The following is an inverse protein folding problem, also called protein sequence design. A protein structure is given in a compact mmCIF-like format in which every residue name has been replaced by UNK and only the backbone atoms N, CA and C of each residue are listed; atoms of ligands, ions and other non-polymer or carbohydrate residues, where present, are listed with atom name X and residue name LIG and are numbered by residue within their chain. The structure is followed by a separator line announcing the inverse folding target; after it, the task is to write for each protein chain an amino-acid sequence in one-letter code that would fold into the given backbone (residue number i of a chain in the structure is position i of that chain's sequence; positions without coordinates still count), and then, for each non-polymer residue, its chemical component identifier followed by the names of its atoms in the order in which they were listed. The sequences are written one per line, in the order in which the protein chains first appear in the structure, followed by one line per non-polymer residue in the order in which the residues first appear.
data_IF_193481246883
#
_entry.id   IF_193481246883
#
_cell.length_a   1.000
_cell.length_b   1.000
_cell.length_c   1.000
_cell.angle_alpha   90.00
_cell.angle_beta   90.00
_cell.angle_gamma   90.00
#
_symmetry.space_group_name_H-M   'P 1'
#
loop_
_entity.id
_entity.type
_entity.pdbx_description
1 polymer ?
#
# COMPACT_ATOMS: atom_id res chain seq x y z
N UNK A 1 -50.45 -32.45 53.93
CA UNK A 1 -50.61 -31.15 53.04
C UNK A 1 -49.15 -30.83 52.68
N UNK A 2 -48.81 -31.26 51.76
CA UNK A 2 -46.98 -30.27 51.55
C UNK A 2 -47.07 -30.01 50.02
N UNK A 3 -45.98 -29.50 49.39
CA UNK A 3 -46.41 -28.30 48.31
C UNK A 3 -45.26 -29.17 47.02
N UNK A 4 -46.32 -29.75 46.27
CA UNK A 4 -45.27 -30.17 44.87
C UNK A 4 -44.82 -28.82 44.10
N UNK A 5 -43.32 -28.32 44.29
CA UNK A 5 -42.37 -28.33 43.27
C UNK A 5 -41.79 -28.55 42.04
N UNK A 6 -42.39 -28.16 41.26
CA UNK A 6 -41.39 -29.13 39.99
C UNK A 6 -40.49 -28.31 39.57
N UNK A 7 -39.68 -29.36 39.38
CA UNK A 7 -38.49 -28.24 39.24
C UNK A 7 -38.06 -28.43 37.67
N UNK A 8 -37.75 -27.30 36.90
CA UNK A 8 -37.63 -27.05 35.21
C UNK A 8 -35.92 -27.31 35.14
N UNK A 9 -35.50 -28.38 34.77
CA UNK A 9 -34.29 -28.43 34.17
C UNK A 9 -33.86 -27.59 33.15
N UNK A 10 -32.97 -26.58 33.78
CA UNK A 10 -32.21 -25.75 32.77
C UNK A 10 -30.77 -26.52 32.24
N UNK A 11 -30.99 -26.99 31.18
CA UNK A 11 -30.56 -27.79 30.68
C UNK A 11 -29.20 -26.77 29.84
N UNK A 12 -28.02 -27.12 30.74
CA UNK A 12 -26.96 -26.88 30.61
C UNK A 12 -26.10 -26.75 29.12
N UNK A 13 -26.39 -27.84 28.69
CA UNK A 13 -25.40 -28.03 27.47
C UNK A 13 -25.45 -27.07 26.06
N UNK A 14 -26.05 -26.34 26.56
CA UNK A 14 -26.49 -25.20 25.30
C UNK A 14 -25.43 -23.93 25.01
N UNK A 15 -24.05 -24.21 25.89
CA UNK A 15 -23.37 -23.02 25.98
C UNK A 15 -22.14 -23.34 25.95
N UNK A 16 -21.15 -24.27 24.97
CA UNK A 16 -19.96 -24.41 24.78
C UNK A 16 -19.74 -22.49 24.62
N UNK A 17 -19.02 -22.36 25.69
CA UNK A 17 -18.64 -20.85 25.85
C UNK A 17 -17.86 -19.89 24.39
N UNK A 18 -19.18 -18.97 24.33
CA UNK A 18 -18.74 -17.91 23.04
C UNK A 18 -17.90 -17.25 23.60
N UNK A 19 -17.34 -17.31 24.97
CA UNK A 19 -15.52 -16.85 25.75
C UNK A 19 -14.41 -17.56 24.88
N UNK A 20 -14.70 -19.60 24.51
CA UNK A 20 -14.04 -20.43 23.95
C UNK A 20 -13.83 -20.27 22.65
N UNK A 21 -14.93 -19.28 22.15
CA UNK A 21 -15.05 -19.20 20.65
C UNK A 21 -14.79 -17.62 20.37
N UNK A 22 -14.51 -16.74 20.67
CA UNK A 22 -13.85 -15.57 20.98
C UNK A 22 -12.51 -15.57 21.56
N UNK A 23 -12.10 -16.83 22.78
CA UNK A 23 -10.52 -16.34 22.76
C UNK A 23 -10.15 -17.07 21.83
N UNK A 24 -10.63 -18.05 21.14
CA UNK A 24 -9.91 -18.88 20.13
C UNK A 24 -10.11 -17.83 18.68
N UNK A 25 -10.86 -17.09 18.30
CA UNK A 25 -10.46 -16.26 17.64
C UNK A 25 -9.28 -15.19 17.59
N UNK A 26 -9.33 -14.94 19.42
CA UNK A 26 -8.28 -13.51 19.63
C UNK A 26 -7.20 -14.21 19.59
N UNK A 27 -6.73 -15.54 20.42
CA UNK A 27 -5.41 -16.13 20.30
C UNK A 27 -5.34 -16.36 19.29
N UNK A 28 -5.89 -17.18 18.67
CA UNK A 28 -5.60 -17.82 16.91
C UNK A 28 -4.58 -17.01 15.76
N UNK A 29 -4.73 -15.60 15.92
CA UNK A 29 -3.95 -14.76 15.30
C UNK A 29 -3.13 -13.22 15.55
N UNK A 30 -2.79 -14.28 17.27
CA UNK A 30 -1.41 -13.40 17.74
C UNK A 30 0.07 -14.04 16.87
N UNK A 31 0.04 -15.18 16.29
CA UNK A 31 1.40 -16.06 15.59
C UNK A 31 1.55 -15.32 13.85
N UNK A 32 2.16 -15.31 14.32
CA UNK A 32 2.62 -15.25 12.49
C UNK A 32 2.70 -16.41 11.59
N UNK A 33 1.90 -16.49 10.73
CA UNK A 33 1.64 -17.66 9.42
C UNK A 33 2.45 -17.57 8.45
N UNK A 34 3.30 -18.49 8.20
CA UNK A 34 4.24 -19.08 6.83
C UNK A 34 3.16 -19.64 5.61
N UNK A 35 3.11 -18.48 4.54
CA UNK A 35 2.62 -18.79 3.70
C UNK A 35 2.79 -19.74 2.88
N UNK A 36 1.66 -21.18 2.27
CA UNK A 36 2.00 -22.25 1.80
C UNK A 36 2.22 -22.47 0.41
N UNK A 37 1.88 -20.95 0.07
CA UNK A 37 1.27 -20.63 -1.35
C UNK A 37 0.20 -21.10 -2.19
N UNK A 38 -0.83 -21.60 -1.06
CA UNK A 38 -2.22 -21.65 -1.06
C UNK A 38 -3.12 -20.33 -1.12
N UNK A 39 -4.30 -20.35 -1.54
CA UNK A 39 -5.00 -19.47 -1.02
C UNK A 39 -5.36 -19.09 0.56
N UNK A 40 -5.23 -17.87 0.80
CA UNK A 40 -5.55 -17.69 2.29
C UNK A 40 -6.60 -18.01 2.32
N UNK A 41 -7.25 -18.40 3.34
CA UNK A 41 -8.52 -18.81 3.81
C UNK A 41 -9.20 -18.17 4.88
N UNK A 42 -7.85 -17.80 5.78
CA UNK A 42 -8.02 -17.68 7.75
C UNK A 42 -7.41 -15.91 7.73
N UNK A 43 -8.05 -14.94 7.99
CA UNK A 43 -7.28 -14.07 8.98
C UNK A 43 -6.30 -14.68 9.39
N UNK A 44 -4.99 -13.42 9.23
CA UNK A 44 -3.85 -13.48 10.48
C UNK A 44 -2.77 -12.49 9.43
N UNK A 45 -1.91 -12.69 10.43
CA UNK A 45 -0.77 -12.20 9.91
C UNK A 45 0.35 -13.25 8.96
N UNK A 46 0.38 -13.23 7.65
CA UNK A 46 1.40 -13.75 7.36
C UNK A 46 2.74 -13.64 6.28
N UNK A 47 3.72 -14.24 6.48
CA UNK A 47 5.26 -13.99 6.29
C UNK A 47 5.74 -14.52 4.89
N UNK A 48 6.77 -14.65 3.94
CA UNK A 48 7.06 -14.99 2.74
C UNK A 48 6.03 -15.26 1.61
N UNK A 49 5.03 -13.79 1.84
CA UNK A 49 4.32 -13.69 0.14
C UNK A 49 5.13 -13.05 -0.75
N UNK A 50 5.52 -13.57 -1.81
CA UNK A 50 5.73 -12.87 -2.87
C UNK A 50 5.19 -11.74 -3.18
N UNK A 51 5.72 -10.82 -4.21
CA UNK A 51 4.87 -9.36 -4.10
C UNK A 51 3.95 -10.05 -5.46
N UNK A 52 4.36 -10.95 -6.44
CA UNK A 52 3.22 -11.22 -7.80
C UNK A 52 1.72 -11.86 -6.87
N UNK A 53 2.20 -12.99 -5.87
CA UNK A 53 1.31 -13.34 -4.98
C UNK A 53 -0.04 -12.26 -4.56
N UNK A 54 1.02 -11.35 -3.50
CA UNK A 54 -0.17 -10.35 -3.46
C UNK A 54 -0.20 -9.49 -4.29
N UNK A 55 -0.45 -9.28 -5.20
CA UNK A 55 -1.44 -8.32 -5.91
C UNK A 55 -1.87 -9.01 -7.14
N UNK A 56 -2.13 -10.63 -6.99
CA UNK A 56 -3.01 -11.37 -7.44
C UNK A 56 -4.28 -11.55 -6.69
N UNK A 57 -5.16 -13.13 -6.65
CA UNK A 57 -5.90 -13.92 -6.16
C UNK A 57 -4.97 -14.32 -4.98
N UNK A 58 -4.54 -13.65 -4.12
CA UNK A 58 -4.13 -14.39 -2.63
C UNK A 58 -5.08 -14.85 -1.63
N UNK A 59 -6.24 -14.45 -1.59
CA UNK A 59 -7.18 -15.39 -0.67
C UNK A 59 -7.99 -16.08 -1.44
N UNK A 60 -9.16 -16.89 -0.55
CA UNK A 60 -9.89 -17.98 -1.25
C UNK A 60 -11.20 -17.17 -1.74
N UNK A 61 -11.14 -15.66 -1.67
CA UNK A 61 -12.01 -14.72 -2.82
C UNK A 61 -11.47 -13.51 -2.84
N UNK A 62 -12.14 -12.76 -3.44
CA UNK A 62 -11.57 -11.52 -3.99
C UNK A 62 -11.03 -10.77 -3.00
N UNK A 63 -9.57 -9.91 -2.97
CA UNK A 63 -9.20 -9.54 -2.05
C UNK A 63 -8.84 -8.06 -2.57
N UNK A 64 -8.93 -6.88 -1.60
CA UNK A 64 -8.71 -5.14 -2.18
C UNK A 64 -7.32 -4.67 -0.77
N UNK A 65 -6.56 -3.74 -1.36
CA UNK A 65 -5.30 -3.52 -0.74
C UNK A 65 -5.93 -1.98 -0.59
N UNK A 66 -4.53 -1.62 0.05
CA UNK A 66 -5.06 0.58 0.01
C UNK A 66 -4.77 0.80 -1.36
N UNK A 67 -4.28 0.27 -2.24
CA UNK A 67 -3.95 0.82 -3.64
C UNK A 67 -5.34 0.84 -3.93
N UNK A 68 -6.40 -0.48 -4.33
CA UNK A 68 -6.96 -0.10 -4.84
C UNK A 68 -8.70 0.10 -4.46
N UNK A 69 -8.41 0.48 -2.73
CA UNK A 69 -9.11 1.01 -1.78
C UNK A 69 -9.57 2.85 -2.47
N UNK A 70 -8.09 3.41 -2.28
CA UNK A 70 -7.81 4.73 -3.16
C UNK A 70 -8.06 4.75 -4.13
N UNK A 71 -7.94 4.14 -5.54
CA UNK A 71 -8.20 4.12 -6.61
C UNK A 71 -10.09 4.25 -6.88
N UNK A 72 -10.59 3.39 -6.19
CA UNK A 72 -11.54 3.52 -5.99
C UNK A 72 -12.39 4.78 -5.35
N UNK A 73 -12.14 5.06 -4.33
CA UNK A 73 -12.65 6.56 -3.41
C UNK A 73 -12.04 7.66 -4.20
N UNK A 74 -10.70 7.66 -4.70
CA UNK A 74 -9.90 9.06 -4.95
C UNK A 74 -10.43 9.44 -6.71
N UNK A 75 -10.76 8.17 -7.68
CA UNK A 75 -11.36 7.94 -8.97
C UNK A 75 -12.35 7.38 -9.03
N UNK A 76 -12.32 6.14 -9.59
CA UNK A 76 -13.55 5.32 -9.85
C UNK A 76 -13.68 3.99 -9.72
N UNK A 77 -14.46 3.06 -9.73
CA UNK A 77 -14.34 1.54 -9.52
C UNK A 77 -14.28 1.20 -10.75
N UNK A 78 -14.16 1.82 -11.75
CA UNK A 78 -13.75 1.66 -13.49
C UNK A 78 -12.20 2.02 -13.29
N UNK A 79 -11.80 2.93 -12.53
CA UNK A 79 -10.19 2.53 -13.01
C UNK A 79 -9.75 1.73 -11.86
N UNK A 80 -10.29 1.03 -10.90
CA UNK A 80 -9.24 -0.16 -10.14
C UNK A 80 -9.61 -1.10 -10.87
N UNK A 81 -10.79 -1.12 -11.35
CA UNK A 81 -10.91 -2.35 -12.56
C UNK A 81 -10.09 -2.68 -13.65
N UNK A 82 -9.92 -1.49 -14.50
CA UNK A 82 -8.65 -1.59 -15.12
C UNK A 82 -7.37 -2.13 -15.09
N UNK A 83 -6.84 -2.06 -13.77
CA UNK A 83 -5.91 -2.76 -13.62
C UNK A 83 -6.17 -3.50 -12.57
N UNK A 84 -7.31 -3.97 -12.04
CA UNK A 84 -7.37 -5.29 -10.99
C UNK A 84 -7.05 -6.07 -11.51
N UNK A 85 -6.33 -7.59 -10.71
CA UNK A 85 -5.97 -8.71 -11.20
C UNK A 85 -7.32 -9.70 -11.16
N UNK A 86 -8.78 -9.23 -11.36
CA UNK A 86 -9.78 -9.58 -11.23
C UNK A 86 -10.20 -9.40 -12.95
N UNK A 87 -10.23 -8.53 -13.39
CA UNK A 87 -9.94 -7.91 -14.97
C UNK A 87 -9.26 -8.94 -16.00
N UNK A 88 -9.84 -9.90 -16.75
CA UNK A 88 -9.10 -11.10 -17.41
C UNK A 88 -8.22 -9.80 -18.18
N UNK A 89 -9.09 -9.13 -19.07
CA UNK A 89 -8.24 -7.84 -20.12
C UNK A 89 -7.63 -6.90 -19.13
N UNK A 90 -7.12 -7.49 -18.75
CA UNK A 90 -6.12 -5.77 -17.66
C UNK A 90 -4.87 -6.32 -18.94
N UNK A 91 -4.24 -4.45 -18.73
CA UNK A 91 -3.19 -4.71 -19.52
C UNK A 91 -1.83 -4.82 -19.01
N UNK A 92 -0.69 -5.18 -19.23
CA UNK A 92 0.68 -5.58 -18.78
C UNK A 92 0.61 -4.41 -17.84
N UNK A 93 1.36 -4.63 -16.47
CA UNK A 93 1.54 -4.13 -15.67
C UNK A 93 2.38 -3.39 -15.95
N UNK A 94 2.67 -2.02 -16.37
CA UNK A 94 4.06 -1.11 -16.25
C UNK A 94 4.80 -0.85 -15.08
N UNK A 95 5.94 -1.03 -14.48
CA UNK A 95 6.19 -0.40 -13.26
C UNK A 95 7.43 0.82 -13.70
N UNK A 96 7.09 1.54 -13.03
CA UNK A 96 8.02 2.82 -13.02
C UNK A 96 9.30 2.38 -12.31
N UNK A 97 10.24 3.42 -13.27
CA UNK A 97 11.59 2.84 -12.46
C UNK A 97 11.80 3.91 -11.01
N UNK A 98 10.89 4.91 -10.84
CA UNK A 98 10.79 5.56 -9.41
C UNK A 98 10.20 4.51 -8.70
N UNK A 99 9.15 3.52 -8.92
CA UNK A 99 8.52 3.06 -7.77
C UNK A 99 9.81 1.86 -7.81
N UNK A 100 10.55 1.41 -8.91
CA UNK A 100 11.07 0.22 -8.48
C UNK A 100 12.33 1.01 -7.14
N UNK A 101 12.59 1.86 -7.52
CA UNK A 101 13.90 2.88 -6.70
C UNK A 101 12.93 2.98 -5.70
N UNK A 102 12.01 3.46 -5.31
CA UNK A 102 11.60 3.27 -4.14
C UNK A 102 11.03 1.83 -3.17
N UNK A 103 10.83 0.83 -3.62
CA UNK A 103 10.83 -0.40 -3.37
C UNK A 103 12.56 -0.88 -3.06
N UNK A 104 13.25 -0.42 -3.50
CA UNK A 104 14.99 -0.73 -3.38
C UNK A 104 15.24 0.11 -2.28
N UNK A 105 15.08 1.45 -1.86
CA UNK A 105 15.12 1.99 -0.89
C UNK A 105 14.63 1.33 0.38
N UNK A 106 13.08 1.28 0.40
CA UNK A 106 12.43 0.30 1.37
C UNK A 106 12.99 -1.04 1.61
N UNK A 107 13.13 -1.80 0.93
CA UNK A 107 13.80 -3.09 1.43
C UNK A 107 14.94 -3.04 1.26
N UNK A 108 16.22 -2.06 1.28
CA UNK A 108 17.25 -2.09 2.15
C UNK A 108 17.50 -1.64 3.50
N UNK A 109 16.58 -0.26 3.62
CA UNK A 109 16.53 0.01 4.86
C UNK A 109 15.63 -0.73 6.06
N UNK A 110 15.15 -1.61 5.27
CA UNK A 110 14.48 -2.47 5.72
C UNK A 110 14.67 -4.04 6.70
N UNK A 111 15.50 -4.75 5.28
CA UNK A 111 16.07 -6.05 5.21
C UNK A 111 17.20 -5.88 4.04
N UNK A 112 18.48 -6.68 4.82
CA UNK A 112 19.90 -6.49 4.09
C UNK A 112 19.38 -8.13 3.41
N UNK A 113 18.63 -9.19 3.69
CA UNK A 113 18.30 -10.29 3.42
C UNK A 113 17.55 -10.15 2.26
N UNK A 114 16.29 -9.55 2.07
CA UNK A 114 15.29 -9.12 1.36
C UNK A 114 15.88 -8.21 0.10
N UNK A 115 16.71 -7.41 0.17
CA UNK A 115 17.53 -6.88 -0.77
C UNK A 115 17.86 -7.87 -1.85
N UNK A 116 19.15 -8.56 -1.08
CA UNK A 116 19.91 -9.65 -1.83
C UNK A 116 18.97 -10.69 -2.74
N UNK A 117 17.95 -10.82 -2.25
CA UNK A 117 16.93 -11.83 -2.91
C UNK A 117 16.63 -11.20 -3.92
N UNK A 118 15.86 -10.32 -3.81
CA UNK A 118 14.97 -8.91 -5.17
C UNK A 118 15.63 -8.23 -5.72
N UNK A 119 17.17 -8.02 -5.36
CA UNK A 119 18.02 -6.92 -6.07
C UNK A 119 19.22 -7.16 -6.55
N UNK A 120 19.74 -7.01 -7.77
CA UNK A 120 20.95 -7.05 -8.15
C UNK A 120 21.71 -5.92 -8.72
N UNK A 121 22.78 -5.32 -8.21
CA UNK A 121 23.80 -4.57 -9.23
C UNK A 121 24.38 -4.77 -10.30
N UNK A 122 23.89 -4.10 -11.53
CA UNK A 122 24.34 -3.91 -12.54
C UNK A 122 25.90 -3.69 -12.50
N UNK A 123 26.27 -4.90 -13.43
CA UNK A 123 27.89 -4.59 -14.01
C UNK A 123 28.20 -3.21 -14.62
N UNK A 124 29.40 -2.60 -14.08
CA UNK A 124 29.79 -1.41 -14.60
C UNK A 124 30.69 -2.04 -16.08
N UNK A 125 31.19 -3.03 -16.58
CA UNK A 125 31.67 -3.58 -17.21
C UNK A 125 31.33 -5.56 -18.04
N UNK A 126 31.17 -5.26 -18.97
CA UNK A 126 31.02 -6.45 -19.26
C UNK A 126 32.23 -7.08 -20.71
N UNK A 127 32.48 -8.77 -20.83
CA UNK A 127 33.58 -9.04 -21.95
C UNK A 127 32.79 -9.32 -22.69
N UNK A 128 33.50 -8.85 -23.82
CA UNK A 128 33.07 -8.82 -25.29
C UNK A 128 33.15 -10.31 -25.98
N UNK A 129 32.17 -10.64 -26.63
CA UNK A 129 31.60 -12.41 -26.94
C UNK A 129 32.89 -12.25 -27.86
N UNK A 130 33.49 -11.25 -28.16
CA UNK A 130 34.58 -12.00 -29.30
C UNK A 130 35.95 -12.21 -28.70
N UNK A 131 36.69 -11.10 -27.75
CA UNK A 131 37.55 -11.01 -27.33
C UNK A 131 38.03 -11.69 -26.31
N UNK A 132 37.08 -11.07 -25.12
CA UNK A 132 36.89 -11.52 -23.82
C UNK A 132 37.52 -10.55 -23.18
N UNK A 133 37.97 -9.28 -23.82
CA UNK A 133 38.05 -7.98 -23.11
C UNK A 133 37.07 -7.11 -22.46
N UNK A 134 37.37 -7.00 -21.40
CA UNK A 134 36.07 -6.21 -20.86
C UNK A 134 36.27 -4.74 -21.13
N UNK A 135 34.38 -4.07 -21.53
CA UNK A 135 34.36 -2.90 -21.54
C UNK A 135 33.42 -2.46 -21.05
N UNK A 136 33.04 -0.81 -21.35
CA UNK A 136 31.77 -0.36 -20.05
C UNK A 136 30.77 -0.85 -20.77
N UNK A 137 29.73 -1.31 -19.75
CA UNK A 137 28.02 -1.74 -19.99
C UNK A 137 27.53 -0.91 -21.29
N UNK A 138 27.25 -2.02 -21.65
CA UNK A 138 26.62 -1.12 -22.75
C UNK A 138 25.30 -2.52 -23.34
N UNK A 139 23.94 -1.90 -22.91
CA UNK A 139 22.50 -1.77 -22.98
C UNK A 139 22.75 -2.79 -24.36
N UNK A 140 22.80 -2.21 -25.69
CA UNK A 140 22.50 -2.71 -26.70
C UNK A 140 23.49 -4.14 -26.85
N UNK A 141 24.89 -4.19 -26.58
CA UNK A 141 25.45 -5.72 -26.49
C UNK A 141 24.64 -6.53 -26.21
N UNK A 142 24.83 -8.10 -26.64
CA UNK A 142 23.97 -9.10 -26.57
C UNK A 142 24.13 -9.67 -25.54
N UNK A 143 25.57 -9.21 -24.87
CA UNK A 143 25.84 -10.13 -23.69
C UNK A 143 25.21 -9.29 -22.47
N UNK A 144 25.14 -8.06 -22.33
CA UNK A 144 24.21 -7.11 -21.60
C UNK A 144 22.87 -7.21 -21.49
N UNK A 145 22.03 -7.70 -22.74
CA UNK A 145 20.41 -8.05 -23.18
C UNK A 145 20.41 -9.40 -22.30
N UNK A 146 21.37 -10.15 -22.71
CA UNK A 146 21.33 -11.70 -22.30
C UNK A 146 21.31 -11.89 -20.68
N UNK A 147 22.23 -11.01 -19.93
CA UNK A 147 22.11 -10.89 -18.59
C UNK A 147 20.95 -10.02 -18.09
N UNK A 148 20.44 -9.07 -18.86
CA UNK A 148 19.24 -8.42 -18.19
C UNK A 148 17.71 -9.38 -18.29
N UNK A 149 18.36 -10.01 -19.34
CA UNK A 149 17.33 -11.28 -19.35
C UNK A 149 17.03 -12.50 -17.93
N UNK A 150 18.30 -12.63 -18.02
CA UNK A 150 18.62 -13.33 -17.12
C UNK A 150 17.93 -13.13 -15.67
N UNK A 151 18.46 -11.98 -14.96
CA UNK A 151 18.02 -11.30 -13.98
C UNK A 151 16.54 -11.16 -13.95
N UNK A 152 15.39 -10.40 -15.24
CA UNK A 152 14.02 -10.50 -15.02
C UNK A 152 13.58 -12.03 -14.94
N UNK A 153 14.45 -13.14 -15.44
CA UNK A 153 14.06 -14.37 -15.61
C UNK A 153 14.14 -14.86 -13.94
N UNK A 154 15.07 -14.28 -13.22
CA UNK A 154 15.47 -15.32 -11.75
C UNK A 154 14.51 -14.12 -10.68
N UNK A 155 13.70 -13.24 -11.23
CA UNK A 155 13.13 -12.62 -10.43
C UNK A 155 13.31 -11.04 -9.66
N UNK A 156 14.93 -10.43 -10.32
CA UNK A 156 15.31 -9.77 -9.90
C UNK A 156 15.32 -8.44 -10.90
N UNK A 157 15.32 -7.34 -9.51
CA UNK A 157 15.18 -6.31 -10.51
C UNK A 157 16.57 -5.44 -10.46
N UNK A 158 17.53 -4.70 -11.40
CA UNK A 158 18.68 -4.84 -11.50
C UNK A 158 18.61 -2.93 -11.26
N UNK A 159 19.67 -2.60 -10.54
CA UNK A 159 19.92 -1.35 -9.67
C UNK A 159 21.26 -1.54 -10.46
N UNK A 160 21.39 0.41 -10.75
CA UNK A 160 22.56 0.81 -11.15
C UNK A 160 23.76 1.25 -9.95
N UNK A 161 24.69 0.97 -10.22
CA UNK A 161 26.09 1.35 -9.02
C UNK A 161 25.97 2.66 -8.40
N UNK A 162 25.46 3.86 -9.06
CA UNK A 162 24.92 5.27 -8.48
C UNK A 162 23.76 5.23 -7.56
N UNK A 163 22.44 4.14 -7.83
CA UNK A 163 21.30 3.90 -7.51
C UNK A 163 21.52 3.34 -6.15
N UNK A 164 22.98 2.35 -5.98
CA UNK A 164 22.83 1.68 -4.36
C UNK A 164 23.91 2.87 -3.83
N UNK A 165 24.73 3.12 -4.03
CA UNK A 165 25.62 4.75 -3.56
C UNK A 165 24.27 5.41 -3.07
N UNK A 166 23.31 6.25 -3.41
CA UNK A 166 22.36 7.17 -2.99
C UNK A 166 21.33 6.11 -2.46
N UNK A 167 20.75 5.00 -1.91
CA UNK A 167 20.39 4.11 -1.38
C UNK A 167 21.08 4.10 0.12
N UNK A 168 22.60 4.10 -0.09
CA UNK A 168 23.42 4.16 1.29
C UNK A 168 23.78 5.77 1.91
N UNK A 169 23.51 6.13 0.77
CA UNK A 169 23.72 8.04 1.40
C UNK A 169 22.40 8.13 2.61
N UNK A 170 21.14 7.50 1.47
CA UNK A 170 19.98 7.58 2.32
C UNK A 170 19.67 7.01 3.51
N UNK A 171 20.32 5.51 3.76
CA UNK A 171 20.81 5.38 5.36
C UNK A 171 21.61 5.64 5.63
N UNK A 172 22.88 6.50 5.50
CA UNK A 172 23.27 6.76 6.29
C UNK A 172 23.23 8.17 7.00
N UNK A 173 22.39 9.00 6.23
CA UNK A 173 21.27 9.87 6.93
C UNK A 173 20.49 9.84 7.77
N UNK A 174 19.78 8.90 7.60
CA UNK A 174 18.45 8.23 8.60
C UNK A 174 19.32 7.32 9.56
N UNK A 175 20.10 6.89 9.62
CA UNK A 175 20.91 6.64 11.09
C UNK A 175 21.62 7.48 11.94
N UNK A 176 21.80 8.76 11.08
CA UNK A 176 21.95 10.02 12.46
C UNK A 176 21.22 10.67 12.89
N UNK A 177 20.11 9.98 12.73
CA UNK A 177 18.56 10.52 13.40
C UNK A 177 17.63 9.03 14.38
N UNK A 178 18.02 9.10 15.92
CA UNK A 178 17.69 8.46 16.24
C UNK A 178 15.95 8.28 16.68
N UNK A 179 15.03 9.05 16.22
CA UNK A 179 13.77 8.88 15.36
C UNK A 179 13.60 8.22 14.54
N UNK A 180 13.88 8.71 13.93
CA UNK A 180 14.05 7.83 12.05
C UNK A 180 14.57 6.16 12.50
N UNK A 181 15.48 5.96 13.22
CA UNK A 181 15.54 4.51 13.57
C UNK A 181 14.84 3.95 14.27
N UNK A 182 14.43 4.46 15.20
CA UNK A 182 12.87 4.12 15.88
C UNK A 182 11.97 3.61 15.27
N UNK A 183 11.50 4.52 14.45
CA UNK A 183 10.54 4.42 13.76
C UNK A 183 10.51 3.23 12.00
N UNK A 184 11.70 2.76 12.10
CA UNK A 184 12.33 1.81 11.43
C UNK A 184 12.47 0.61 12.09
N UNK A 185 12.41 0.48 13.07
CA UNK A 185 12.49 -0.80 13.84
C UNK A 185 11.60 -1.84 13.50
N UNK A 186 10.83 -1.85 13.27
CA UNK A 186 9.79 -2.72 13.16
C UNK A 186 9.94 -4.07 12.30
N UNK A 187 9.03 -5.00 12.59
CA UNK A 187 8.59 -6.07 12.31
C UNK A 187 7.82 -6.11 10.29
N UNK A 188 8.95 -6.20 9.71
CA UNK A 188 9.42 -6.07 7.96
C UNK A 188 8.32 -7.02 7.29
N UNK A 189 8.11 -6.71 6.00
CA UNK A 189 7.48 -7.34 4.80
C UNK A 189 6.08 -8.88 5.39
N UNK A 190 5.61 -7.79 6.22
CA UNK A 190 3.56 -8.94 6.82
C UNK A 190 3.26 -8.67 6.14
N UNK A 191 2.09 -9.70 5.37
CA UNK A 191 1.04 -9.29 5.23
C UNK A 191 -0.24 -9.50 6.29
N UNK A 192 -0.90 -8.83 6.13
CA UNK A 192 -2.26 -8.36 7.21
C UNK A 192 -3.40 -8.81 6.63
N UNK A 193 -4.29 -10.21 6.50
CA UNK A 193 -4.90 -10.28 5.40
C UNK A 193 -6.29 -10.74 6.31
N UNK A 194 -7.12 -9.61 6.45
CA UNK A 194 -8.56 -9.72 6.81
C UNK A 194 -10.21 -10.15 6.31
N UNK A 195 -10.40 -10.47 7.11
CA UNK A 195 -12.18 -10.98 6.02
C UNK A 195 -12.80 -9.94 6.68
N UNK A 196 -13.83 -8.96 5.98
CA UNK A 196 -14.61 -8.12 6.31
C UNK A 196 -15.96 -8.86 6.57
N UNK A 197 -16.51 -8.56 7.95
CA UNK A 197 -17.68 -9.59 8.21
C UNK A 197 -19.18 -8.77 7.25
N UNK A 198 -18.87 -7.84 7.19
CA UNK A 198 -20.25 -6.69 6.60
C UNK A 198 -20.28 -7.38 4.95
N UNK A 199 -19.50 -7.34 4.05
CA UNK A 199 -19.27 -7.29 2.78
C UNK A 199 -18.97 -8.55 2.26
N UNK A 200 -18.05 -10.12 2.77
CA UNK A 200 -17.65 -11.05 3.04
C UNK A 200 -16.43 -10.98 2.18
N UNK A 201 -16.31 -9.49 1.74
CA UNK A 201 -14.65 -8.83 0.84
C UNK A 201 -13.39 -9.62 1.77
N UNK A 202 -12.22 -9.64 1.16
CA UNK A 202 -10.86 -9.99 2.09
C UNK A 202 -10.50 -8.15 1.54
N UNK A 203 -9.66 -8.07 2.76
CA UNK A 203 -8.46 -7.04 2.63
C UNK A 203 -7.51 -7.16 2.98
N UNK A 204 -6.21 -6.59 2.19
CA UNK A 204 -4.84 -7.15 2.53
C UNK A 204 -4.06 -5.95 2.76
N UNK A 205 -3.19 -5.99 3.89
CA UNK A 205 -2.27 -5.02 3.49
C UNK A 205 -1.27 -5.52 4.34
N UNK A 206 -0.19 -4.48 3.55
CA UNK A 206 1.63 -4.87 3.87
C UNK A 206 2.12 -3.45 4.21
N UNK A 207 2.00 -2.78 5.52
CA UNK A 207 2.84 -2.04 5.97
C UNK A 207 3.97 -2.18 5.89
N UNK A 208 5.40 -1.35 5.44
CA UNK A 208 6.67 -1.65 5.36
C UNK A 208 7.18 -2.02 6.70
N UNK A 209 6.50 -1.88 7.68
CA UNK A 209 7.01 -2.30 9.33
C UNK A 209 5.74 -1.75 10.32
N UNK A 210 5.43 -3.03 10.65
CA UNK A 210 4.39 -3.42 11.75
C UNK A 210 5.16 -3.11 13.01
N UNK A 211 4.75 -1.92 13.98
CA UNK A 211 5.25 -1.56 14.88
C UNK A 211 5.35 -2.64 16.05
N UNK A 212 6.50 -2.21 16.51
CA UNK A 212 6.74 -2.90 17.67
C UNK A 212 6.34 -2.78 18.75
N UNK A 213 6.10 -1.47 19.04
CA UNK A 213 5.16 -0.65 19.92
C UNK A 213 3.19 -0.15 19.56
N UNK A 214 3.36 1.08 19.79
CA UNK A 214 2.06 1.46 19.44
C UNK A 214 1.84 2.62 17.98
N UNK A 215 3.37 2.91 17.53
CA UNK A 215 3.35 3.94 16.43
C UNK A 215 3.51 3.22 15.29
N UNK A 216 2.74 3.06 14.63
CA UNK A 216 2.89 2.85 12.96
C UNK A 216 3.44 3.97 11.85
N UNK A 217 4.42 3.26 11.74
CA UNK A 217 5.65 4.24 10.64
C UNK A 217 5.42 3.28 9.26
N UNK A 218 5.32 4.35 8.24
CA UNK A 218 5.98 3.85 6.77
C UNK A 218 6.78 5.24 5.51
N UNK A 219 7.87 4.71 5.20
CA UNK A 219 8.79 4.87 4.45
C UNK A 219 8.19 5.83 3.40
N UNK A 220 8.77 7.12 2.75
CA UNK A 220 8.58 6.87 1.73
C UNK A 220 9.45 8.17 0.73
N UNK A 221 10.15 7.63 -0.11
CA UNK A 221 10.90 8.20 -1.20
C UNK A 221 10.16 9.01 -2.19
N UNK A 222 11.07 10.37 -1.70
CA UNK A 222 10.82 12.09 -2.65
C UNK A 222 11.59 12.38 -3.08
N UNK A 223 11.08 13.54 -4.09
CA UNK A 223 11.87 14.84 -4.69
C UNK A 223 12.26 15.67 -3.52
N UNK A 224 11.12 16.04 -3.13
CA UNK A 224 11.40 17.22 -1.82
C UNK A 224 10.24 17.36 -0.80
N UNK A 225 11.30 16.79 0.07
CA UNK A 225 10.70 16.50 1.55
C UNK A 225 10.16 17.85 2.39
N UNK A 226 10.01 19.52 1.91
CA UNK A 226 9.79 20.31 2.69
C UNK A 226 8.71 20.13 3.16
N UNK A 227 8.06 20.77 4.06
CA UNK A 227 6.60 20.91 4.92
C UNK A 227 5.85 20.81 4.10
N UNK A 228 5.64 21.75 2.89
CA UNK A 228 4.94 21.83 1.75
C UNK A 228 4.38 20.61 0.44
N UNK A 229 5.50 20.08 0.05
CA UNK A 229 5.64 19.01 -0.67
C UNK A 229 5.12 18.16 -0.19
N UNK A 230 5.37 17.49 0.97
CA UNK A 230 5.28 16.49 1.82
C UNK A 230 3.58 16.42 2.00
N UNK A 231 3.30 17.74 2.48
CA UNK A 231 1.68 17.64 2.73
C UNK A 231 1.19 17.70 1.82
N UNK A 232 1.38 17.75 0.93
CA UNK A 232 0.55 17.87 -1.01
C UNK A 232 0.89 16.07 -1.45
N UNK A 233 2.07 15.66 -1.20
CA UNK A 233 1.71 13.95 -1.66
C UNK A 233 1.33 13.41 -0.58
N UNK A 234 0.89 13.34 0.68
CA UNK A 234 0.16 12.97 2.02
C UNK A 234 -1.26 13.01 1.56
N UNK A 235 -1.98 14.08 0.99
CA UNK A 235 -3.41 13.88 0.06
C UNK A 235 -3.26 13.65 -1.19
N UNK A 236 -2.60 13.70 -2.07
CA UNK A 236 -2.11 13.20 -3.44
C UNK A 236 -2.42 11.81 -3.48
N UNK A 237 -1.48 11.36 -3.14
CA UNK A 237 -1.40 9.68 -2.92
C UNK A 237 -1.98 8.94 -1.67
N UNK A 238 -3.30 9.16 -1.21
CA UNK A 238 -4.05 9.13 -0.44
C UNK A 238 -2.79 8.14 1.03
N UNK A 239 -2.16 9.02 1.66
CA UNK A 239 -0.98 8.26 2.62
C UNK A 239 -2.33 8.12 3.74
N UNK A 240 -3.30 9.12 4.31
CA UNK A 240 -3.78 9.06 4.94
C UNK A 240 -5.06 7.22 5.01
N UNK A 241 -4.86 7.23 3.82
CA UNK A 241 -5.96 5.68 3.80
C UNK A 241 -4.90 4.41 3.67
N UNK A 242 -4.08 4.98 3.39
CA UNK A 242 -2.79 3.90 3.27
C UNK A 242 -2.39 2.80 4.81
N UNK A 243 -2.44 4.01 5.45
CA UNK A 243 -2.03 4.49 7.14
C UNK A 243 -3.10 3.82 7.79
N UNK A 244 -4.47 3.89 7.32
CA UNK A 244 -5.77 3.69 8.23
C UNK A 244 -6.07 2.13 7.55
N UNK A 245 -6.19 2.13 6.22
CA UNK A 245 -6.10 0.29 6.34
C UNK A 245 -5.10 -0.60 6.90
N UNK A 246 -4.23 -0.30 6.83
CA UNK A 246 -3.12 -0.80 7.67
C UNK A 246 -3.59 -0.69 9.46
N UNK A 247 -3.75 0.09 10.07
CA UNK A 247 -4.18 0.28 11.34
C UNK A 247 -5.28 -0.62 11.51
N UNK A 248 -6.52 -0.66 10.28
CA UNK A 248 -7.53 -1.25 10.63
C UNK A 248 -7.37 -2.60 10.96
N UNK A 249 -6.87 -3.32 9.94
CA UNK A 249 -5.96 -4.36 9.34
C UNK A 249 -5.48 -5.33 10.68
N UNK A 250 -4.27 -4.28 11.35
CA UNK A 250 -3.68 -4.70 12.83
C UNK A 250 -4.79 -5.10 13.49
N UNK A 251 -5.79 -4.19 13.68
CA UNK A 251 -6.71 -4.21 15.02
C UNK A 251 -7.62 -5.29 14.74
N UNK A 252 -7.87 -6.20 13.56
CA UNK A 252 -8.78 -6.55 13.46
C UNK A 252 -8.50 -8.43 13.58
N UNK A 253 -6.63 -8.46 13.62
CA UNK A 253 -6.11 -9.22 13.89
C UNK A 253 -5.62 -9.17 15.51
N UNK A 254 -6.16 -8.82 16.14
CA UNK A 254 -5.83 -8.23 17.95
C UNK A 254 -4.64 -8.08 18.09
N UNK A 255 -3.65 -7.10 17.44
CA UNK A 255 -2.72 -6.62 17.78
C UNK A 255 -2.74 -5.41 18.42
N UNK A 256 -2.05 -4.85 19.10
CA UNK A 256 -2.06 -3.89 20.42
C UNK A 256 -2.46 -2.64 19.45
N UNK A 257 -3.52 -1.83 19.72
CA UNK A 257 -4.45 -0.40 19.52
C UNK A 257 -2.63 0.00 19.01
N UNK A 258 -2.79 0.25 17.44
CA UNK A 258 -2.12 1.73 17.19
C UNK A 258 -2.56 3.03 17.74
N UNK A 259 -1.84 3.68 18.29
CA UNK A 259 -2.17 5.16 18.94
C UNK A 259 -1.56 6.32 18.29
N UNK A 260 -0.75 5.58 17.26
CA UNK A 260 -0.13 7.09 16.22
C UNK A 260 0.19 6.56 15.14
N UNK A 261 0.20 7.26 14.03
CA UNK A 261 0.58 7.13 12.30
C UNK A 261 1.84 8.08 12.05
N UNK A 262 3.22 7.36 11.50
CA UNK A 262 3.70 8.25 11.36
C UNK A 262 4.70 8.47 9.68
N UNK A 263 4.70 9.34 8.86
CA UNK A 263 5.56 9.22 7.63
C UNK A 263 6.79 9.61 7.88
N UNK A 264 7.79 9.28 6.88
CA UNK A 264 8.99 9.40 7.03
C UNK A 264 9.63 9.61 5.52
N UNK A 265 9.94 10.92 5.27
CA UNK A 265 10.10 11.29 4.33
C UNK A 265 11.59 11.14 3.54
N UNK A 266 12.04 10.66 3.02
CA UNK A 266 13.30 10.65 2.39
C UNK A 266 13.69 11.25 0.89
N UNK A 267 14.12 12.71 0.61
CA UNK A 267 14.79 12.45 -0.58
C UNK A 267 15.75 11.93 -1.04
N UNK A 268 15.52 11.48 -2.48
CA UNK A 268 16.18 10.29 -3.45
C UNK A 268 17.66 11.22 -3.71
N UNK A 269 17.91 12.40 -3.88
CA UNK A 269 19.40 13.13 -4.02
C UNK A 269 19.98 13.67 -3.12
N UNK A 270 20.98 13.49 -3.02
CA UNK A 270 21.85 14.69 -2.37
C UNK A 270 21.44 15.87 -2.03
N UNK A 271 21.03 16.41 -0.58
CA UNK A 271 21.91 15.77 0.82
C UNK A 271 21.20 14.97 1.59
N UNK A 272 19.96 14.28 0.66
CA UNK A 272 19.03 13.29 1.08
C UNK A 272 18.05 13.91 2.27
N UNK A 273 17.93 15.08 2.30
CA UNK A 273 17.31 15.67 3.50
C UNK A 273 15.41 14.42 3.98
N UNK A 274 14.89 14.81 4.90
CA UNK A 274 14.16 13.53 5.20
C UNK A 274 13.05 14.93 6.13
N UNK A 275 11.62 14.29 6.39
CA UNK A 275 10.72 14.71 7.02
C UNK A 275 9.93 13.72 7.65
N UNK A 276 9.97 13.97 9.17
CA UNK A 276 9.14 12.71 9.66
C UNK A 276 8.13 13.90 10.00
N UNK A 277 6.78 12.89 9.64
CA UNK A 277 5.47 13.52 9.41
C UNK A 277 4.59 12.69 10.61
N UNK A 278 4.17 13.43 11.88
CA UNK A 278 3.31 12.45 12.30
C UNK A 278 1.63 12.81 11.82
N UNK A 279 1.03 12.02 11.53
CA UNK A 279 -0.40 12.02 11.29
C UNK A 279 -1.86 12.33 12.40
N UNK A 280 -2.57 12.99 12.13
CA UNK A 280 -3.60 13.57 12.43
C UNK A 280 -4.65 12.52 13.09
N UNK A 281 -4.80 11.93 13.98
CA UNK A 281 -5.88 11.06 14.54
C UNK A 281 -7.31 11.25 13.55
N UNK A 282 -7.44 12.33 13.86
CA UNK A 282 -9.09 12.42 13.17
C UNK A 282 -9.38 12.08 11.88
N UNK A 283 -7.98 12.61 11.07
CA UNK A 283 -7.57 12.90 9.62
C UNK A 283 -7.47 11.17 9.04
N UNK A 284 -7.21 10.64 10.19
CA UNK A 284 -6.97 9.23 10.09
C UNK A 284 -8.50 8.61 10.10
N UNK A 285 -8.89 8.61 11.48
CA UNK A 285 -10.33 8.44 11.23
C UNK A 285 -11.18 8.45 9.90
N UNK A 286 -11.39 9.83 9.38
CA UNK A 286 -11.90 10.22 8.23
C UNK A 286 -11.42 9.53 7.11
N UNK A 287 -10.07 9.15 7.00
CA UNK A 287 -9.41 8.42 6.22
C UNK A 287 -10.44 6.34 6.62
N UNK A 288 -10.14 6.26 7.75
CA UNK A 288 -10.98 4.73 8.11
C UNK A 288 -12.19 4.94 7.53
N UNK A 289 -13.57 6.00 7.34
CA UNK A 289 -14.51 6.24 6.66
C UNK A 289 -14.47 6.18 5.24
N UNK A 290 -13.67 6.73 4.86
CA UNK A 290 -13.25 6.68 3.26
C UNK A 290 -12.73 4.98 2.97
N UNK A 291 -12.08 4.17 3.32
CA UNK A 291 -11.92 3.30 3.37
C UNK A 291 -13.01 2.39 2.79
N UNK A 292 -13.94 2.68 4.59
CA UNK A 292 -15.08 1.61 4.72
C UNK A 292 -15.95 2.02 3.14
N UNK A 293 -16.36 3.03 3.21
CA UNK A 293 -16.98 3.95 1.70
C UNK A 293 -16.57 3.13 0.94
N UNK A 294 -15.79 2.82 0.40
CA UNK A 294 -14.47 2.37 -1.09
C UNK A 294 -14.65 0.43 -0.77
N UNK A 295 -14.78 0.20 -0.04
CA UNK A 295 -14.74 -1.30 0.61
C UNK A 295 -15.99 -1.49 0.27
N UNK A 296 -17.23 -1.08 0.45
CA UNK A 296 -18.66 -0.93 0.43
C UNK A 296 -19.04 -1.24 -0.94
N UNK A 297 -18.17 -0.16 -1.77
CA UNK A 297 -18.35 0.01 -3.26
C UNK A 297 -17.67 -0.99 -4.46
N UNK A 298 -17.12 -1.49 -3.57
CA UNK A 298 -15.84 -2.87 -4.25
C UNK A 298 -17.03 -3.97 -3.62
N UNK A 299 -17.33 -4.18 -2.80
CA UNK A 299 -18.77 -5.34 -2.52
C UNK A 299 -19.82 -5.02 -3.50
N UNK A 300 -20.40 -4.23 -3.86
CA UNK A 300 -21.15 -3.58 -4.53
C UNK A 300 -21.05 -4.53 -5.75
N UNK A 301 -20.06 -3.65 -6.37
CA UNK A 301 -19.76 -4.07 -7.93
C UNK A 301 -18.90 -5.62 -8.06
N UNK A 302 -18.66 -5.83 -7.21
CA UNK A 302 -18.24 -7.57 -7.06
C UNK A 302 -19.73 -8.45 -7.56
N UNK A 303 -20.79 -8.56 -6.81
CA UNK A 303 -22.08 -8.42 -7.08
C UNK A 303 -22.84 -8.31 -7.66
N UNK A 304 -22.25 -7.27 -8.34
CA UNK A 304 -23.47 -6.44 -9.69
C UNK A 304 -22.47 -7.10 -10.89
N UNK A 305 -21.36 -7.65 -10.48
CA UNK A 305 -20.56 -7.05 -11.83
C UNK A 305 -20.23 -6.19 -12.70
N UNK A 306 -20.34 -5.06 -12.33
CA UNK A 306 -20.69 -3.40 -13.01
C UNK A 306 -19.33 -2.75 -12.54
N UNK A 307 -18.82 -2.33 -13.09
CA UNK A 307 -17.86 -1.32 -12.08
C UNK A 307 -17.61 0.28 -13.06
N UNK A 308 -18.71 1.04 -12.75
CA UNK A 308 -18.94 2.50 -13.26
C UNK A 308 -17.80 3.10 -13.17
N UNK A 309 -18.38 4.05 -13.99
CA UNK A 309 -17.13 5.57 -13.96
C UNK A 309 -17.70 6.96 -13.29
N UNK A 310 -17.39 7.81 -13.46
CA UNK A 310 -17.67 8.78 -12.63
C UNK A 310 -19.47 9.26 -12.58
N UNK A 311 -19.91 9.22 -11.66
CA UNK A 311 -21.18 9.86 -11.61
C UNK A 311 -21.36 10.69 -12.46
N UNK A 312 -22.57 11.28 -13.22
CA UNK A 312 -23.08 11.68 -13.86
C UNK A 312 -23.07 13.37 -12.56
N UNK A 313 -22.27 14.27 -13.02
CA UNK A 313 -22.53 15.39 -12.89
C UNK A 313 -23.61 16.21 -13.01
N UNK A 314 -24.60 16.94 -11.87
CA UNK A 314 -26.14 17.54 -11.57
C UNK A 314 -25.57 18.60 -11.02
N UNK A 315 -23.81 19.11 -10.82
CA UNK A 315 -23.61 19.92 -10.88
C UNK A 315 -22.39 20.97 -11.75
N UNK A 316 -23.12 22.27 -12.23
CA UNK A 316 -22.53 22.83 -13.34
C UNK A 316 -21.08 23.44 -12.86
N UNK A 317 -20.13 22.99 -13.47
CA UNK A 317 -18.95 23.45 -13.44
C UNK A 317 -18.89 25.08 -13.53
N UNK A 318 -18.10 25.67 -12.34
CA UNK A 318 -17.80 26.61 -12.17
C UNK A 318 -16.29 27.61 -11.81
N UNK A 319 -15.71 28.93 -13.03
CA UNK A 319 -14.23 28.32 -13.04
C UNK A 319 -14.14 29.09 -11.02
N UNK A 320 -12.90 28.21 -10.71
CA UNK A 320 -12.30 28.28 -9.63
C UNK A 320 -12.14 30.20 -9.23
N UNK A 321 -12.48 31.00 -8.45
CA UNK A 321 -12.23 32.06 -8.01
C UNK A 321 -10.70 32.89 -8.36
N UNK A 322 -9.59 32.18 -8.52
CA UNK A 322 -8.50 32.68 -9.06
C UNK A 322 -8.45 33.00 -10.18
N UNK A 323 -9.12 32.19 -11.03
CA UNK A 323 -9.07 32.08 -12.62
C UNK A 323 -10.14 32.70 -12.60
N UNK A 324 -11.44 33.41 -11.96
CA UNK A 324 -12.31 33.96 -12.37
C UNK A 324 -12.14 35.32 -12.27
N UNK A 325 -12.04 35.75 -11.47
CA UNK A 325 -10.88 37.31 -10.88
C UNK A 325 -9.79 37.65 -11.66
N UNK A 326 -8.90 36.64 -12.39
CA UNK A 326 -8.68 37.49 -13.67
C UNK A 326 -8.99 37.75 -14.61
N UNK A 327 -10.32 37.49 -15.08
CA UNK A 327 -10.98 37.56 -16.49
C UNK A 327 -12.02 38.44 -16.67
N UNK A 328 -12.72 38.89 -15.03
CA UNK A 328 -13.92 39.42 -15.01
C UNK A 328 -13.64 41.02 -14.62
N UNK A 329 -12.43 41.54 -14.60
CA UNK A 329 -11.59 42.74 -14.56
C UNK A 329 -10.73 42.83 -15.97
N UNK A 330 -10.83 41.84 -17.06
CA UNK A 330 -9.68 41.88 -18.06
C UNK A 330 -10.84 43.10 -19.19
N UNK A 331 -10.49 44.15 -18.79
CA UNK A 331 -10.95 45.11 -20.20
C UNK A 331 -11.13 44.60 -21.73
N UNK A 332 -9.73 44.06 -22.10
CA UNK A 332 -9.11 43.38 -23.46
C UNK A 332 -9.95 42.70 -23.76
N UNK A 333 -11.12 41.87 -22.88
CA UNK A 333 -11.98 40.78 -23.58
C UNK A 333 -13.10 41.31 -24.22
N UNK A 334 -13.27 40.95 -25.70
CA UNK A 334 -14.08 41.51 -26.54
C UNK A 334 -15.61 41.23 -25.88
N UNK A 335 -16.74 42.04 -26.45
CA UNK A 335 -17.63 41.81 -26.16
C UNK A 335 -18.22 40.56 -26.74
N UNK A 336 -19.30 39.36 -26.39
CA UNK A 336 -19.89 38.59 -27.19
C UNK A 336 -21.11 39.09 -27.81
N UNK A 337 -21.47 39.21 -28.90
CA UNK A 337 -23.08 39.75 -29.20
C UNK A 337 -23.96 38.31 -28.79
N UNK A 338 -24.95 38.83 -28.23
CA UNK A 338 -25.65 37.79 -27.51
C UNK A 338 -26.83 37.16 -28.15
N UNK A 339 -26.49 35.31 -27.92
CA UNK A 339 -27.82 35.41 -28.29
C UNK A 339 -28.54 35.06 -26.96
N UNK A 340 -30.10 35.80 -27.89
CA UNK A 340 -31.00 35.96 -26.93
C UNK A 340 -31.22 34.70 -26.69
N UNK A 341 -31.95 34.75 -25.74
CA UNK A 341 -32.31 33.14 -25.04
C UNK A 341 -33.06 32.05 -25.37
#
# INVERSE_FOLDING_TARGET
MTDQLSMIDNDVDGMQSIGQITENIVHGYRGERLWDGKPISEPGIYRKIPMEAYHGQLTVGPSISSSGLREIENRSPLHYWATSYLNPDRPEDETTPSLDFGRAVHTLLLSEDGFRNDYVTRPETYPDAKTGEFKPWNGNSTVCREWLADQRKAGKTVLLASQVKDIQGMAERLSKNQVAVDLLRGRIERSIIVKDQKTGAWMKSRPDSIPADAIIADLKTCADASPVAVSRAIVNYGYLQQMALAITCLEAVGQKQVTEAVLLFVETSYPFAFNIKPLDNGDIHIAMRQNRRALNTFAECLAAGDWPTYPDSTFTWSAPKWWSDRYEKDSTLPEIEGKAA
#
